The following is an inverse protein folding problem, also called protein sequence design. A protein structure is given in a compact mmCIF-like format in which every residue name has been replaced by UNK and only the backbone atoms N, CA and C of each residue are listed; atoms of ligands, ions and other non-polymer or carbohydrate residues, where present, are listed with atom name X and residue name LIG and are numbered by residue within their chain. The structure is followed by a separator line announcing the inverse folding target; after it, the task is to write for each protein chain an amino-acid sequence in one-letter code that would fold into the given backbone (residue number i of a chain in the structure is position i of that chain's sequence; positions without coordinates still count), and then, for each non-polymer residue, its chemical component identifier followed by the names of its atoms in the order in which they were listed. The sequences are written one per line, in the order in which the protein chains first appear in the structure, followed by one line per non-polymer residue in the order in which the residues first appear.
data_IF_823240806586
#
_entry.id   IF_823240806586
#
_cell.length_a   1.000
_cell.length_b   1.000
_cell.length_c   1.000
_cell.angle_alpha   90.00
_cell.angle_beta   90.00
_cell.angle_gamma   90.00
#
_symmetry.space_group_name_H-M   'P 1'
#
loop_
_entity.id
_entity.type
_entity.pdbx_description
1 polymer ?
2 non-polymer ?
3 non-polymer ?
4 water ?
#
# COMPACT_ATOMS: atom_id res chain seq x y z
N UNK A 2 -27.56 -0.23 3.16
CA UNK A 2 -26.57 -1.34 3.12
C UNK A 2 -25.12 -0.91 3.38
N UNK A 3 -24.21 -1.77 2.96
CA UNK A 3 -22.76 -1.62 3.11
C UNK A 3 -22.25 -0.49 2.24
N UNK A 4 -21.41 0.37 2.81
CA UNK A 4 -20.97 1.55 2.10
C UNK A 4 -19.57 1.97 2.53
N UNK A 5 -18.70 2.20 1.55
CA UNK A 5 -17.39 2.75 1.86
C UNK A 5 -17.14 4.03 1.10
N UNK A 6 -16.56 5.01 1.79
CA UNK A 6 -16.29 6.28 1.17
C UNK A 6 -14.82 6.65 1.33
N UNK A 7 -14.24 7.20 0.28
CA UNK A 7 -12.90 7.76 0.33
C UNK A 7 -12.85 8.83 -0.74
N UNK A 8 -12.14 9.92 -0.45
CA UNK A 8 -12.05 11.07 -1.32
C UNK A 8 -13.45 11.49 -1.79
N UNK A 9 -13.66 11.64 -3.10
CA UNK A 9 -15.01 11.92 -3.62
C UNK A 9 -15.72 10.69 -4.22
N UNK A 10 -15.35 9.52 -3.72
CA UNK A 10 -15.91 8.23 -4.19
C UNK A 10 -16.68 7.48 -3.11
N UNK A 11 -17.63 6.66 -3.55
CA UNK A 11 -18.39 5.77 -2.68
C UNK A 11 -18.46 4.38 -3.31
N UNK A 12 -18.12 3.35 -2.51
CA UNK A 12 -18.25 1.96 -2.93
C UNK A 12 -19.41 1.39 -2.13
N UNK A 13 -20.40 0.86 -2.83
CA UNK A 13 -21.61 0.39 -2.19
C UNK A 13 -22.19 -0.70 -3.04
N UNK A 14 -23.15 -1.43 -2.49
CA UNK A 14 -23.84 -2.46 -3.27
C UNK A 14 -24.72 -1.79 -4.31
N UNK A 15 -24.78 -2.39 -5.50
CA UNK A 15 -25.62 -1.92 -6.58
C UNK A 15 -27.10 -2.09 -6.20
N UNK A 16 -27.95 -1.19 -6.70
CA UNK A 16 -29.37 -1.19 -6.39
C UNK A 16 -30.23 -1.15 -7.65
N UNK A 17 -31.50 -1.50 -7.52
CA UNK A 17 -32.46 -1.39 -8.63
C UNK A 17 -32.40 -0.03 -9.33
N UNK A 18 -32.32 1.06 -8.54
CA UNK A 18 -32.30 2.42 -9.09
C UNK A 18 -31.08 2.73 -9.98
N UNK A 19 -30.06 1.88 -9.92
CA UNK A 19 -28.82 2.05 -10.72
C UNK A 19 -28.91 1.55 -12.18
N UNK A 20 -30.09 1.14 -12.64
CA UNK A 20 -30.24 0.47 -13.93
C UNK A 20 -29.63 1.27 -15.08
N UNK A 21 -29.92 2.57 -15.12
CA UNK A 21 -29.47 3.45 -16.20
C UNK A 21 -27.98 3.72 -16.09
N UNK A 22 -27.54 4.07 -14.88
CA UNK A 22 -26.15 4.45 -14.66
C UNK A 22 -25.14 3.29 -14.85
N UNK A 23 -25.50 2.09 -14.39
CA UNK A 23 -24.63 0.94 -14.68
C UNK A 23 -24.57 0.63 -16.19
N UNK A 24 -25.71 0.75 -16.86
CA UNK A 24 -25.78 0.56 -18.32
C UNK A 24 -24.85 1.54 -19.02
N UNK A 25 -24.99 2.84 -18.68
CA UNK A 25 -24.15 3.89 -19.24
C UNK A 25 -22.67 3.60 -19.05
N UNK A 26 -22.33 3.09 -17.88
CA UNK A 26 -20.94 2.78 -17.56
C UNK A 26 -20.35 1.72 -18.51
N UNK A 27 -21.09 0.65 -18.78
CA UNK A 27 -20.55 -0.40 -19.63
C UNK A 27 -20.59 0.04 -21.08
N UNK A 29 -20.26 3.12 -22.02
CA UNK A 29 -19.17 4.10 -22.08
C UNK A 29 -17.81 3.42 -22.28
N UNK A 30 -17.59 2.31 -21.57
CA UNK A 30 -16.31 1.62 -21.62
C UNK A 30 -16.28 0.36 -22.53
N UNK A 31 -17.30 0.19 -23.35
CA UNK A 31 -17.41 -0.94 -24.31
C UNK A 31 -16.10 -1.31 -25.00
N UNK A 32 -15.46 -0.32 -25.62
CA UNK A 32 -14.25 -0.50 -26.41
C UNK A 32 -13.00 -0.78 -25.60
N UNK A 33 -12.79 -0.01 -24.53
CA UNK A 33 -11.68 -0.23 -23.60
C UNK A 33 -11.71 -1.64 -23.00
N UNK A 34 -12.91 -2.21 -22.89
CA UNK A 34 -13.10 -3.51 -22.24
C UNK A 34 -13.12 -4.73 -23.15
N UNK A 35 -13.54 -4.54 -24.40
CA UNK A 35 -13.65 -5.64 -25.39
C UNK A 35 -12.43 -6.57 -25.49
N UNK A 36 -11.20 -6.00 -25.58
CA UNK A 36 -9.99 -6.86 -25.63
C UNK A 36 -9.71 -7.62 -24.33
N UNK A 37 -10.33 -7.19 -23.24
CA UNK A 37 -9.99 -7.72 -21.92
C UNK A 37 -11.03 -8.67 -21.30
N UNK A 38 -12.26 -8.62 -21.80
CA UNK A 38 -13.36 -9.34 -21.17
C UNK A 38 -14.16 -10.15 -22.19
N UNK A 39 -14.91 -11.17 -21.73
CA UNK A 39 -15.69 -11.94 -22.70
C UNK A 39 -16.69 -11.07 -23.47
N UNK A 40 -16.97 -11.46 -24.72
CA UNK A 40 -18.05 -10.86 -25.54
C UNK A 40 -19.31 -10.69 -24.69
N UNK A 41 -19.93 -9.52 -24.78
CA UNK A 41 -21.21 -9.29 -24.11
C UNK A 41 -22.35 -9.18 -25.09
N UNK A 42 -23.53 -9.63 -24.66
CA UNK A 42 -24.75 -9.45 -25.44
C UNK A 42 -25.14 -7.97 -25.51
N UNK A 43 -26.09 -7.65 -26.39
CA UNK A 43 -26.60 -6.27 -26.51
C UNK A 43 -27.26 -5.80 -25.22
N UNK A 44 -28.06 -6.66 -24.60
CA UNK A 44 -28.82 -6.34 -23.38
C UNK A 44 -27.95 -5.86 -22.23
N UNK A 45 -26.68 -6.28 -22.24
CA UNK A 45 -25.69 -5.85 -21.29
C UNK A 45 -25.45 -4.34 -21.25
N UNK A 46 -25.76 -3.66 -22.35
CA UNK A 46 -25.46 -2.25 -22.48
C UNK A 46 -26.70 -1.35 -22.45
N UNK A 47 -27.86 -1.94 -22.14
CA UNK A 47 -29.14 -1.23 -22.03
C UNK A 47 -29.66 -1.22 -20.60
N UNK A 48 -30.37 -0.13 -20.20
CA UNK A 48 -31.05 -0.08 -18.90
C UNK A 48 -32.07 -1.21 -18.67
N UNK A 49 -32.83 -1.58 -19.71
CA UNK A 49 -33.81 -2.66 -19.57
C UNK A 49 -33.16 -4.01 -19.25
N UNK A 50 -31.99 -4.27 -19.84
CA UNK A 50 -31.24 -5.51 -19.56
C UNK A 50 -30.79 -5.58 -18.12
N UNK A 51 -30.40 -4.43 -17.58
CA UNK A 51 -29.97 -4.36 -16.19
C UNK A 51 -31.09 -4.44 -15.17
N UNK A 52 -32.26 -3.86 -15.49
CA UNK A 52 -33.44 -3.99 -14.63
C UNK A 52 -33.59 -5.45 -14.20
N UNK A 53 -33.60 -6.36 -15.19
CA UNK A 53 -33.74 -7.79 -14.96
C UNK A 53 -32.56 -8.35 -14.17
N UNK A 54 -31.36 -8.05 -14.65
CA UNK A 54 -30.11 -8.45 -14.02
C UNK A 54 -30.10 -8.03 -12.54
N UNK A 55 -30.58 -6.81 -12.28
CA UNK A 55 -30.62 -6.27 -10.92
C UNK A 55 -31.63 -6.99 -10.02
N UNK A 56 -32.76 -7.40 -10.59
CA UNK A 56 -33.74 -8.19 -9.86
C UNK A 56 -33.14 -9.52 -9.38
N UNK A 57 -32.28 -10.13 -10.21
CA UNK A 57 -31.56 -11.33 -9.82
C UNK A 57 -30.48 -11.05 -8.76
N UNK A 58 -29.72 -9.99 -8.95
CA UNK A 58 -28.67 -9.60 -8.00
C UNK A 58 -29.20 -9.20 -6.63
N UNK A 59 -30.22 -8.35 -6.62
CA UNK A 59 -30.89 -7.96 -5.38
C UNK A 59 -31.27 -9.22 -4.59
N UNK A 60 -31.67 -10.26 -5.32
CA UNK A 60 -32.08 -11.53 -4.72
C UNK A 60 -30.89 -12.28 -4.14
N UNK A 61 -29.78 -12.29 -4.89
CA UNK A 61 -28.56 -12.93 -4.42
C UNK A 61 -28.00 -12.21 -3.18
N UNK A 62 -28.09 -10.87 -3.16
CA UNK A 62 -27.68 -10.08 -1.97
C UNK A 62 -28.44 -10.52 -0.73
N UNK A 63 -29.74 -10.76 -0.88
CA UNK A 63 -30.63 -11.09 0.23
C UNK A 63 -30.22 -12.38 0.95
N UNK A 64 -29.81 -13.37 0.17
CA UNK A 64 -29.36 -14.67 0.70
C UNK A 64 -27.83 -14.79 0.77
N UNK A 65 -27.14 -13.64 0.78
CA UNK A 65 -25.67 -13.58 0.87
C UNK A 65 -24.94 -14.48 -0.13
N UNK A 66 -25.51 -14.57 -1.33
CA UNK A 66 -25.00 -15.43 -2.39
C UNK A 66 -24.09 -14.72 -3.38
N UNK A 67 -24.16 -13.39 -3.41
CA UNK A 67 -23.37 -12.60 -4.34
C UNK A 67 -23.39 -11.14 -3.94
N UNK A 68 -22.32 -10.42 -4.26
CA UNK A 68 -22.17 -9.03 -3.80
C UNK A 68 -21.57 -8.26 -4.97
N UNK A 69 -22.41 -7.48 -5.63
CA UNK A 69 -21.96 -6.74 -6.79
C UNK A 69 -21.85 -5.30 -6.34
N UNK A 70 -20.61 -4.81 -6.21
CA UNK A 70 -20.39 -3.42 -5.79
C UNK A 70 -20.17 -2.50 -6.98
N UNK A 71 -20.62 -1.26 -6.84
CA UNK A 71 -20.24 -0.19 -7.80
C UNK A 71 -19.39 0.89 -7.11
N UNK A 72 -18.53 1.54 -7.89
CA UNK A 72 -17.76 2.67 -7.42
C UNK A 72 -18.40 3.92 -8.04
N UNK A 73 -18.80 4.86 -7.19
CA UNK A 73 -19.50 6.06 -7.64
C UNK A 73 -18.62 7.27 -7.46
N UNK A 74 -18.50 8.08 -8.51
CA UNK A 74 -17.97 9.43 -8.37
C UNK A 74 -19.12 10.31 -7.89
N UNK A 75 -19.05 10.72 -6.64
CA UNK A 75 -20.10 11.53 -6.03
C UNK A 75 -20.18 12.93 -6.65
N UNK A 76 -19.04 13.44 -7.10
CA UNK A 76 -18.99 14.75 -7.75
C UNK A 76 -19.72 14.77 -9.10
N UNK A 77 -19.65 13.67 -9.84
CA UNK A 77 -20.28 13.62 -11.16
C UNK A 77 -21.52 12.74 -11.19
N UNK A 78 -21.84 12.10 -10.07
CA UNK A 78 -23.00 11.21 -9.96
C UNK A 78 -22.99 10.11 -11.03
N UNK A 79 -21.84 9.50 -11.25
CA UNK A 79 -21.70 8.47 -12.27
C UNK A 79 -21.00 7.27 -11.68
N UNK A 80 -21.38 6.08 -12.12
CA UNK A 80 -20.64 4.87 -11.79
C UNK A 80 -19.37 4.85 -12.64
N UNK A 81 -18.24 4.59 -11.98
CA UNK A 81 -16.94 4.61 -12.65
C UNK A 81 -16.14 3.34 -12.42
N UNK A 82 -16.78 2.33 -11.84
CA UNK A 82 -16.10 1.07 -11.55
C UNK A 82 -17.03 0.06 -10.91
N UNK A 83 -16.59 -1.19 -10.87
CA UNK A 83 -17.35 -2.29 -10.30
C UNK A 83 -16.40 -3.23 -9.59
N UNK A 84 -16.87 -3.89 -8.56
CA UNK A 84 -16.11 -4.97 -7.91
C UNK A 84 -17.17 -6.01 -7.63
N UNK A 85 -17.05 -7.17 -8.28
CA UNK A 85 -18.10 -8.18 -8.21
C UNK A 85 -17.58 -9.45 -7.55
N UNK A 86 -18.23 -9.86 -6.46
CA UNK A 86 -17.91 -11.14 -5.79
C UNK A 86 -19.00 -12.13 -6.18
N UNK A 87 -18.59 -13.18 -6.89
CA UNK A 87 -19.49 -14.16 -7.45
C UNK A 87 -18.96 -15.56 -7.21
N UNK A 88 -19.76 -16.56 -7.55
CA UNK A 88 -19.32 -17.93 -7.44
C UNK A 88 -19.01 -18.20 -5.97
N UNK A 89 -19.86 -17.70 -5.09
CA UNK A 89 -19.61 -17.86 -3.67
C UNK A 89 -20.07 -19.24 -3.18
N UNK A 90 -19.18 -19.94 -2.48
CA UNK A 90 -19.51 -21.22 -1.86
C UNK A 90 -19.23 -21.11 -0.36
N UNK A 91 -20.12 -21.68 0.45
CA UNK A 91 -19.92 -21.73 1.87
C UNK A 91 -19.26 -23.06 2.16
N UNK A 92 -19.62 -23.76 3.23
CA UNK A 92 -19.00 -25.06 3.51
C UNK A 92 -19.02 -25.88 2.22
N UNK A 93 -17.91 -26.56 1.86
CA UNK A 93 -16.65 -26.71 2.60
C UNK A 93 -15.52 -25.85 2.03
N UNK A 94 -15.89 -24.83 1.24
CA UNK A 94 -14.93 -24.01 0.49
C UNK A 94 -14.77 -22.63 1.10
N UNK A 95 -15.89 -22.01 1.48
CA UNK A 95 -15.90 -20.63 2.03
C UNK A 95 -15.09 -19.68 1.13
N UNK A 96 -15.43 -19.69 -0.16
CA UNK A 96 -14.64 -19.01 -1.18
C UNK A 96 -15.52 -18.29 -2.18
N UNK A 97 -14.91 -17.34 -2.87
CA UNK A 97 -15.58 -16.64 -3.96
C UNK A 97 -14.59 -16.02 -4.92
N UNK A 98 -15.12 -15.60 -6.05
CA UNK A 98 -14.36 -14.98 -7.11
C UNK A 98 -14.60 -13.49 -7.11
N UNK A 99 -13.52 -12.72 -7.27
CA UNK A 99 -13.62 -11.29 -7.44
C UNK A 99 -13.25 -10.93 -8.89
N UNK A 100 -14.09 -10.09 -9.48
CA UNK A 100 -13.80 -9.48 -10.80
C UNK A 100 -14.07 -7.99 -10.69
N UNK A 101 -13.28 -7.16 -11.36
CA UNK A 101 -13.43 -5.70 -11.21
C UNK A 101 -13.13 -4.99 -12.51
N UNK A 102 -13.62 -3.75 -12.61
CA UNK A 102 -13.32 -2.90 -13.75
C UNK A 102 -13.34 -1.46 -13.30
N UNK A 103 -12.68 -0.62 -14.08
CA UNK A 103 -12.62 0.82 -13.84
C UNK A 103 -12.75 1.56 -15.15
N UNK A 104 -13.48 2.67 -15.11
CA UNK A 104 -13.61 3.59 -16.23
C UNK A 104 -12.23 4.01 -16.72
N UNK A 105 -12.02 4.07 -18.04
CA UNK A 105 -10.69 4.34 -18.58
C UNK A 105 -10.16 5.76 -18.31
N UNK A 106 -11.06 6.71 -18.08
CA UNK A 106 -10.64 8.07 -17.73
C UNK A 106 -10.21 8.22 -16.26
N UNK A 107 -10.44 7.17 -15.48
CA UNK A 107 -10.16 7.18 -14.04
C UNK A 107 -8.94 6.34 -13.63
N UNK A 108 -8.15 5.95 -14.62
CA UNK A 108 -6.97 5.14 -14.42
C UNK A 108 -5.85 5.89 -13.71
N UNK A 109 -5.02 5.16 -12.98
CA UNK A 109 -3.77 5.71 -12.45
C UNK A 109 -3.89 6.45 -11.13
N UNK A 110 -5.06 6.35 -10.49
CA UNK A 110 -5.35 7.07 -9.26
C UNK A 110 -5.50 6.14 -8.06
N UNK A 111 -5.21 4.86 -8.26
CA UNK A 111 -5.36 3.85 -7.20
C UNK A 111 -6.80 3.58 -6.78
N UNK A 112 -7.76 3.98 -7.61
CA UNK A 112 -9.15 3.84 -7.22
C UNK A 112 -9.52 2.35 -7.14
N UNK A 114 -7.52 -0.33 -6.60
CA UNK A 114 -6.87 -0.91 -5.44
C UNK A 114 -7.66 -0.65 -4.15
N UNK A 115 -8.03 0.61 -3.91
CA UNK A 115 -8.83 0.97 -2.72
C UNK A 115 -10.20 0.32 -2.71
N UNK A 116 -10.89 0.34 -3.86
CA UNK A 116 -12.23 -0.28 -3.96
C UNK A 116 -12.20 -1.77 -3.65
N UNK A 117 -11.23 -2.47 -4.20
CA UNK A 117 -11.09 -3.92 -4.02
C UNK A 117 -10.62 -4.23 -2.60
N UNK A 118 -9.67 -3.45 -2.08
CA UNK A 118 -9.17 -3.66 -0.71
C UNK A 118 -10.25 -3.56 0.34
N UNK A 119 -11.11 -2.55 0.20
CA UNK A 119 -12.07 -2.26 1.24
C UNK A 119 -13.19 -3.31 1.21
N UNK A 120 -13.54 -3.76 0.00
CA UNK A 120 -14.54 -4.81 -0.14
C UNK A 120 -14.02 -6.22 0.19
N UNK A 121 -12.77 -6.54 -0.15
CA UNK A 121 -12.18 -7.82 0.28
C UNK A 121 -12.21 -7.89 1.81
N UNK A 122 -11.82 -6.78 2.43
CA UNK A 122 -11.79 -6.71 3.87
C UNK A 122 -13.17 -7.00 4.47
N UNK A 123 -14.20 -6.45 3.84
CA UNK A 123 -15.56 -6.72 4.25
C UNK A 123 -15.99 -8.18 3.99
N UNK A 125 -14.13 -10.74 4.10
CA UNK A 125 -13.41 -11.55 5.07
C UNK A 125 -14.03 -11.38 6.47
N UNK A 126 -14.19 -10.11 6.87
CA UNK A 126 -14.61 -9.76 8.21
C UNK A 126 -16.11 -9.89 8.41
N UNK A 127 -16.93 -9.32 7.53
CA UNK A 127 -18.39 -9.37 7.69
C UNK A 127 -19.01 -10.60 7.04
N UNK A 128 -18.43 -11.11 5.96
CA UNK A 128 -18.99 -12.32 5.34
C UNK A 128 -18.24 -13.60 5.67
N UNK A 129 -17.18 -13.51 6.46
CA UNK A 129 -16.42 -14.70 6.89
C UNK A 129 -16.04 -15.63 5.71
N UNK A 130 -15.59 -15.04 4.61
CA UNK A 130 -15.01 -15.87 3.56
C UNK A 130 -13.63 -16.30 4.00
N UNK A 131 -13.22 -17.49 3.60
CA UNK A 131 -11.88 -18.00 3.87
C UNK A 131 -10.89 -17.62 2.76
N UNK A 132 -11.40 -17.51 1.53
CA UNK A 132 -10.56 -17.43 0.31
C UNK A 132 -11.25 -16.57 -0.74
N UNK A 133 -10.50 -15.66 -1.36
CA UNK A 133 -10.99 -14.88 -2.51
C UNK A 133 -10.03 -15.19 -3.64
N UNK A 135 -8.83 -14.59 -7.70
CA UNK A 135 -8.77 -13.65 -8.81
C UNK A 135 -7.86 -14.26 -9.87
N UNK A 136 -8.19 -14.01 -11.13
CA UNK A 136 -7.45 -14.52 -12.27
C UNK A 136 -7.29 -13.39 -13.29
N UNK A 137 -6.11 -13.28 -13.89
CA UNK A 137 -5.83 -12.17 -14.80
C UNK A 137 -4.95 -12.62 -15.96
N UNK A 138 -5.17 -12.02 -17.12
CA UNK A 138 -4.34 -12.28 -18.29
C UNK A 138 -2.93 -11.70 -18.00
N UNK A 139 -1.86 -12.49 -18.21
CA UNK A 139 -0.54 -12.02 -17.79
C UNK A 139 -0.16 -10.63 -18.31
N UNK A 140 -0.59 -10.25 -19.51
CA UNK A 140 -0.18 -8.95 -20.03
C UNK A 140 -1.03 -7.78 -19.50
N UNK A 141 -2.04 -8.08 -18.69
CA UNK A 141 -2.78 -7.05 -17.96
C UNK A 141 -2.00 -6.59 -16.72
N UNK A 142 -0.98 -5.77 -16.95
CA UNK A 142 -0.10 -5.27 -15.89
C UNK A 142 -0.85 -4.45 -14.83
N UNK A 143 -1.87 -3.70 -15.24
CA UNK A 143 -2.62 -2.86 -14.31
C UNK A 143 -3.34 -3.72 -13.28
N UNK A 144 -3.98 -4.78 -13.76
CA UNK A 144 -4.63 -5.74 -12.91
C UNK A 144 -3.63 -6.51 -12.03
N UNK A 145 -2.50 -6.91 -12.59
CA UNK A 145 -1.47 -7.62 -11.81
C UNK A 145 -1.02 -6.77 -10.62
N UNK A 146 -0.80 -5.48 -10.86
CA UNK A 146 -0.31 -4.58 -9.81
C UNK A 146 -1.32 -4.35 -8.69
N UNK A 147 -2.58 -4.26 -9.05
CA UNK A 147 -3.64 -4.19 -8.06
C UNK A 147 -3.55 -5.40 -7.14
N UNK A 148 -3.60 -6.60 -7.71
CA UNK A 148 -3.59 -7.84 -6.95
C UNK A 148 -2.34 -7.97 -6.08
N UNK A 149 -1.18 -7.65 -6.65
CA UNK A 149 0.06 -7.68 -5.88
C UNK A 149 -0.01 -6.73 -4.70
N UNK A 150 -0.55 -5.54 -4.92
CA UNK A 150 -0.58 -4.52 -3.87
C UNK A 150 -1.49 -4.94 -2.70
N UNK A 151 -2.45 -5.82 -3.00
CA UNK A 151 -3.44 -6.27 -2.03
C UNK A 151 -3.07 -7.59 -1.38
N UNK A 152 -1.87 -8.08 -1.70
CA UNK A 152 -1.35 -9.29 -1.10
C UNK A 152 -1.91 -10.61 -1.61
N UNK A 153 -2.49 -10.63 -2.81
CA UNK A 153 -2.88 -11.88 -3.48
C UNK A 153 -1.64 -12.66 -3.87
N UNK A 154 -1.67 -13.97 -3.67
CA UNK A 154 -0.51 -14.82 -3.92
C UNK A 154 -0.79 -15.66 -5.17
N UNK A 155 0.13 -15.64 -6.13
CA UNK A 155 0.03 -16.48 -7.32
C UNK A 155 -0.02 -17.97 -6.92
N UNK A 156 -1.03 -18.68 -7.41
CA UNK A 156 -1.18 -20.12 -7.16
C UNK A 156 -0.76 -20.98 -8.33
N UNK A 157 -0.74 -20.35 -9.53
CA UNK A 157 -0.41 -21.05 -10.77
C UNK A 157 -0.89 -20.34 -12.02
N UNK A 158 -0.97 -21.09 -13.09
CA UNK A 158 -1.39 -20.55 -14.36
C UNK A 158 -2.26 -21.54 -15.09
N UNK A 159 -3.40 -21.05 -15.56
CA UNK A 159 -4.30 -21.85 -16.36
C UNK A 159 -4.19 -21.45 -17.82
N UNK A 160 -3.58 -22.32 -18.62
CA UNK A 160 -3.47 -22.04 -20.06
C UNK A 160 -4.86 -22.01 -20.70
N UNK A 161 -5.04 -21.11 -21.68
CA UNK A 161 -6.23 -21.12 -22.54
C UNK A 161 -7.50 -21.22 -21.68
N UNK A 162 -7.64 -20.25 -20.79
CA UNK A 162 -8.56 -20.33 -19.69
C UNK A 162 -9.95 -19.82 -20.04
N UNK A 163 -10.01 -18.60 -20.59
CA UNK A 163 -11.25 -17.93 -20.94
C UNK A 163 -11.19 -17.46 -22.39
N UNK A 164 -12.34 -17.50 -23.04
CA UNK A 164 -12.42 -17.17 -24.46
C UNK A 164 -12.75 -15.69 -24.55
N UNK A 165 -11.79 -14.92 -25.04
CA UNK A 165 -11.89 -13.48 -25.02
C UNK A 165 -11.54 -12.94 -26.40
N UNK A 166 -12.43 -12.14 -26.99
CA UNK A 166 -12.11 -11.45 -28.25
C UNK A 166 -11.58 -12.45 -29.31
N UNK A 167 -12.24 -13.60 -29.41
CA UNK A 167 -11.94 -14.58 -30.45
C UNK A 167 -10.78 -15.54 -30.23
N UNK A 168 -10.29 -15.64 -28.98
CA UNK A 168 -9.20 -16.58 -28.64
C UNK A 168 -9.19 -16.96 -27.16
N UNK A 169 -8.67 -18.16 -26.87
CA UNK A 169 -8.47 -18.60 -25.49
C UNK A 169 -7.27 -17.87 -24.88
N UNK A 170 -7.46 -17.30 -23.69
CA UNK A 170 -6.40 -16.51 -23.07
C UNK A 170 -5.89 -17.18 -21.79
N UNK A 171 -4.58 -17.38 -21.71
CA UNK A 171 -3.91 -17.82 -20.50
C UNK A 171 -4.28 -16.85 -19.34
N UNK A 172 -4.42 -17.38 -18.12
CA UNK A 172 -4.63 -16.55 -16.94
C UNK A 172 -3.78 -17.00 -15.79
N UNK A 173 -3.25 -16.04 -15.04
CA UNK A 173 -2.59 -16.30 -13.77
C UNK A 173 -3.65 -16.53 -12.71
N UNK A 174 -3.51 -17.58 -11.92
CA UNK A 174 -4.45 -17.82 -10.83
C UNK A 174 -3.84 -17.29 -9.54
N UNK A 175 -4.62 -16.50 -8.81
CA UNK A 175 -4.14 -15.92 -7.56
C UNK A 175 -5.22 -16.02 -6.49
N UNK A 176 -4.81 -15.92 -5.22
CA UNK A 176 -5.79 -15.89 -4.16
C UNK A 176 -5.30 -15.13 -2.96
N UNK A 177 -6.24 -14.71 -2.12
CA UNK A 177 -5.93 -14.21 -0.81
C UNK A 177 -6.75 -15.02 0.20
N UNK A 178 -6.07 -15.45 1.27
CA UNK A 178 -6.64 -16.36 2.28
C UNK A 178 -6.76 -15.59 3.59
N UNK A 179 -7.93 -15.70 4.20
CA UNK A 179 -8.22 -15.03 5.45
C UNK A 179 -7.76 -15.92 6.61
N UNK A 180 -6.63 -15.58 7.23
CA UNK A 180 -6.06 -16.36 8.35
C UNK A 180 -6.95 -16.35 9.59
N UNK A 181 -7.83 -15.36 9.67
CA UNK A 181 -8.72 -15.18 10.81
C UNK A 181 -10.09 -15.74 10.59
N UNK A 182 -10.28 -16.47 9.50
CA UNK A 182 -11.55 -17.14 9.23
C UNK A 182 -11.94 -17.98 10.46
N UNK A 183 -13.23 -17.98 10.78
CA UNK A 183 -13.75 -18.74 11.91
C UNK A 183 -14.67 -19.88 11.45
N UNK A 184 -14.38 -21.13 11.84
CA UNK A 184 -15.22 -22.30 11.51
C UNK A 184 -16.60 -22.20 12.16
N UNK B 2 12.81 11.35 -10.08
CA UNK B 2 13.48 11.33 -8.75
C UNK B 2 13.15 10.11 -7.88
N UNK B 3 13.98 9.87 -6.88
CA UNK B 3 13.99 8.65 -6.06
C UNK B 3 12.65 8.35 -5.37
N UNK B 4 11.97 7.29 -5.82
CA UNK B 4 10.64 6.95 -5.30
C UNK B 4 10.40 5.43 -5.30
N UNK B 5 9.83 4.92 -4.22
CA UNK B 5 9.55 3.49 -4.09
C UNK B 5 8.09 3.32 -3.63
N UNK B 6 7.38 2.37 -4.23
CA UNK B 6 5.98 2.18 -3.88
C UNK B 6 5.70 0.74 -3.50
N UNK B 7 4.82 0.53 -2.52
CA UNK B 7 4.26 -0.79 -2.18
C UNK B 7 2.91 -0.58 -1.53
N UNK B 8 1.97 -1.46 -1.84
CA UNK B 8 0.61 -1.36 -1.30
C UNK B 8 0.07 0.04 -1.60
N UNK B 9 -0.33 0.79 -0.58
CA UNK B 9 -0.76 2.17 -0.79
C UNK B 9 0.19 3.19 -0.17
N UNK B 10 1.47 2.86 -0.14
CA UNK B 10 2.48 3.76 0.42
C UNK B 10 3.50 4.17 -0.64
N UNK B 11 4.13 5.32 -0.40
CA UNK B 11 5.20 5.79 -1.24
C UNK B 11 6.35 6.20 -0.32
N UNK B 12 7.56 5.71 -0.62
CA UNK B 12 8.75 6.12 0.11
C UNK B 12 9.56 6.98 -0.84
N UNK B 13 9.85 8.22 -0.43
CA UNK B 13 10.56 9.17 -1.29
C UNK B 13 11.33 10.19 -0.46
N UNK B 14 12.25 10.91 -1.10
CA UNK B 14 13.00 11.95 -0.41
C UNK B 14 12.03 13.06 -0.03
N UNK B 15 12.22 13.59 1.16
CA UNK B 15 11.42 14.72 1.64
C UNK B 15 11.71 15.94 0.74
N UNK B 16 10.69 16.79 0.54
CA UNK B 16 10.78 18.00 -0.31
C UNK B 16 10.43 19.25 0.50
N UNK B 17 10.74 20.42 -0.04
CA UNK B 17 10.39 21.66 0.66
C UNK B 17 8.87 21.82 0.88
N UNK B 18 8.08 21.38 -0.10
CA UNK B 18 6.60 21.41 0.01
C UNK B 18 6.01 20.46 1.06
N UNK B 19 6.86 19.63 1.68
CA UNK B 19 6.45 18.77 2.79
C UNK B 19 6.47 19.47 4.18
N UNK B 20 6.73 20.78 4.24
CA UNK B 20 6.95 21.43 5.55
C UNK B 20 5.81 21.19 6.55
N UNK B 21 4.56 21.39 6.11
CA UNK B 21 3.38 21.25 6.98
C UNK B 21 3.10 19.79 7.40
N UNK B 22 3.08 18.90 6.40
CA UNK B 22 2.81 17.47 6.68
C UNK B 22 3.84 16.81 7.60
N UNK B 23 5.13 17.13 7.41
CA UNK B 23 6.17 16.58 8.30
C UNK B 23 6.05 17.17 9.72
N UNK B 24 5.77 18.46 9.83
CA UNK B 24 5.52 19.03 11.15
C UNK B 24 4.29 18.36 11.78
N UNK B 25 3.23 18.16 10.98
CA UNK B 25 2.01 17.50 11.49
C UNK B 25 2.30 16.10 12.02
N UNK B 26 3.10 15.34 11.26
CA UNK B 26 3.54 14.00 11.67
C UNK B 26 4.30 14.01 13.02
N UNK B 27 5.28 14.88 13.19
CA UNK B 27 5.94 14.90 14.49
C UNK B 27 5.04 15.40 15.64
N UNK B 29 1.63 15.09 15.79
CA UNK B 29 0.74 13.94 15.91
C UNK B 29 1.37 12.85 16.79
N UNK B 30 2.68 12.61 16.63
CA UNK B 30 3.32 11.47 17.24
C UNK B 30 4.25 11.87 18.37
N UNK B 31 4.12 13.13 18.82
CA UNK B 31 4.97 13.69 19.87
C UNK B 31 5.08 12.79 21.11
N UNK B 32 3.93 12.35 21.63
CA UNK B 32 3.92 11.51 22.83
C UNK B 32 4.46 10.10 22.57
N UNK B 33 4.06 9.51 21.45
CA UNK B 33 4.51 8.16 21.05
C UNK B 33 6.03 8.05 20.86
N UNK B 34 6.64 9.08 20.27
CA UNK B 34 8.07 9.03 19.96
C UNK B 34 8.98 9.56 21.07
N UNK B 35 8.39 10.32 22.01
CA UNK B 35 9.16 11.03 23.06
C UNK B 35 10.10 10.17 23.94
N UNK B 36 9.63 8.98 24.37
CA UNK B 36 10.55 8.20 25.23
C UNK B 36 11.68 7.47 24.49
N UNK B 37 11.70 7.52 23.17
CA UNK B 37 12.70 6.77 22.39
C UNK B 37 13.75 7.65 21.76
N UNK B 38 13.56 8.97 21.83
CA UNK B 38 14.45 9.92 21.13
C UNK B 38 14.97 11.03 22.06
N UNK B 39 16.12 11.62 21.73
CA UNK B 39 16.63 12.77 22.49
C UNK B 39 15.65 13.96 22.50
N UNK B 40 15.76 14.81 23.52
CA UNK B 40 14.94 16.02 23.66
C UNK B 40 14.90 16.81 22.33
N UNK B 41 13.69 17.24 21.96
CA UNK B 41 13.43 17.95 20.70
C UNK B 41 13.25 19.45 20.92
N UNK B 42 13.78 20.27 20.00
CA UNK B 42 13.57 21.72 20.07
C UNK B 42 12.12 22.06 19.67
N UNK B 43 11.70 23.30 19.95
CA UNK B 43 10.34 23.71 19.54
C UNK B 43 10.21 23.71 18.03
N UNK B 44 11.24 24.17 17.33
CA UNK B 44 11.23 24.26 15.87
C UNK B 44 10.93 22.92 15.18
N UNK B 45 11.24 21.83 15.89
CA UNK B 45 11.04 20.47 15.38
C UNK B 45 9.55 20.12 15.18
N UNK B 46 8.64 20.85 15.83
CA UNK B 46 7.21 20.54 15.73
C UNK B 46 6.42 21.53 14.88
N UNK B 47 7.13 22.45 14.26
CA UNK B 47 6.52 23.58 13.58
C UNK B 47 6.80 23.50 12.08
N UNK B 48 5.86 23.97 11.26
CA UNK B 48 6.15 24.06 9.83
C UNK B 48 7.26 25.07 9.49
N UNK B 49 7.36 26.17 10.25
CA UNK B 49 8.44 27.14 10.01
C UNK B 49 9.81 26.59 10.42
N UNK B 50 9.85 25.79 11.49
CA UNK B 50 11.07 25.06 11.86
C UNK B 50 11.50 24.08 10.78
N UNK B 51 10.54 23.32 10.24
CA UNK B 51 10.84 22.42 9.14
C UNK B 51 11.19 23.13 7.82
N UNK B 52 10.68 24.34 7.61
CA UNK B 52 11.06 25.11 6.42
C UNK B 52 12.57 25.28 6.41
N UNK B 53 13.14 25.61 7.56
CA UNK B 53 14.57 25.89 7.70
C UNK B 53 15.37 24.62 7.58
N UNK B 54 14.92 23.59 8.29
CA UNK B 54 15.56 22.29 8.25
C UNK B 54 15.59 21.79 6.80
N UNK B 55 14.53 22.08 6.04
CA UNK B 55 14.42 21.57 4.66
C UNK B 55 15.40 22.26 3.72
N UNK B 56 15.62 23.55 3.94
CA UNK B 56 16.69 24.27 3.26
C UNK B 56 18.04 23.57 3.49
N UNK B 57 18.34 23.21 4.73
CA UNK B 57 19.59 22.54 5.06
C UNK B 57 19.67 21.14 4.44
N UNK B 58 18.54 20.42 4.44
CA UNK B 58 18.50 19.06 3.88
C UNK B 58 18.61 19.07 2.37
N UNK B 59 18.01 20.05 1.71
CA UNK B 59 18.17 20.18 0.27
C UNK B 59 19.65 20.36 -0.04
N UNK B 60 20.30 21.26 0.70
CA UNK B 60 21.74 21.51 0.57
C UNK B 60 22.56 20.26 0.88
N UNK B 61 22.20 19.55 1.94
CA UNK B 61 22.90 18.32 2.29
C UNK B 61 22.76 17.26 1.20
N UNK B 62 21.55 17.15 0.63
CA UNK B 62 21.31 16.18 -0.42
C UNK B 62 22.07 16.53 -1.70
N UNK B 63 22.16 17.83 -2.02
CA UNK B 63 22.95 18.28 -3.16
C UNK B 63 24.36 17.70 -3.12
N UNK B 64 24.98 17.75 -1.95
CA UNK B 64 26.33 17.22 -1.76
C UNK B 64 26.37 15.72 -1.46
N UNK B 65 25.23 15.05 -1.57
CA UNK B 65 25.16 13.63 -1.27
C UNK B 65 25.61 13.34 0.16
N UNK B 66 25.31 14.27 1.06
CA UNK B 66 25.75 14.22 2.46
C UNK B 66 24.69 13.71 3.41
N UNK B 67 23.42 13.73 2.98
CA UNK B 67 22.28 13.25 3.78
C UNK B 67 21.10 12.90 2.89
N UNK B 68 20.28 11.95 3.37
CA UNK B 68 19.12 11.47 2.61
C UNK B 68 17.96 11.19 3.58
N UNK B 69 16.99 12.11 3.58
CA UNK B 69 15.88 12.03 4.50
C UNK B 69 14.65 11.58 3.69
N UNK B 70 14.21 10.34 3.92
CA UNK B 70 13.05 9.75 3.25
C UNK B 70 11.81 9.85 4.14
N UNK B 71 10.69 10.13 3.49
CA UNK B 71 9.37 10.09 4.12
C UNK B 71 8.57 8.91 3.56
N UNK B 72 7.71 8.32 4.40
CA UNK B 72 6.81 7.27 3.97
C UNK B 72 5.42 7.95 3.88
N UNK B 73 4.83 7.99 2.70
CA UNK B 73 3.54 8.67 2.51
C UNK B 73 2.42 7.64 2.44
N UNK B 74 1.33 7.86 3.18
CA UNK B 74 0.12 7.10 2.96
C UNK B 74 -0.65 7.80 1.85
N UNK B 75 -0.55 7.26 0.65
CA UNK B 75 -1.22 7.82 -0.52
C UNK B 75 -2.74 7.82 -0.42
N UNK B 76 -3.30 6.93 0.41
CA UNK B 76 -4.76 6.96 0.66
C UNK B 76 -5.20 8.18 1.47
N UNK B 77 -4.34 8.61 2.40
CA UNK B 77 -4.66 9.65 3.37
C UNK B 77 -3.94 10.97 3.08
N UNK B 78 -2.99 10.91 2.14
CA UNK B 78 -2.14 12.05 1.74
C UNK B 78 -1.45 12.65 2.95
N UNK B 79 -0.83 11.80 3.74
CA UNK B 79 -0.13 12.24 4.91
C UNK B 79 1.14 11.44 5.11
N UNK B 80 2.08 12.03 5.82
CA UNK B 80 3.33 11.35 6.14
C UNK B 80 3.15 10.49 7.39
N UNK B 81 3.57 9.23 7.28
CA UNK B 81 3.28 8.26 8.33
C UNK B 81 4.55 7.58 8.84
N UNK B 82 5.71 8.03 8.33
CA UNK B 82 6.96 7.41 8.69
C UNK B 82 8.14 8.17 8.09
N UNK B 83 9.32 7.93 8.63
CA UNK B 83 10.52 8.62 8.16
C UNK B 83 11.62 7.59 8.15
N UNK B 84 12.53 7.69 7.19
CA UNK B 84 13.74 6.88 7.23
C UNK B 84 14.90 7.79 6.88
N UNK B 85 15.79 8.03 7.83
CA UNK B 85 16.82 9.06 7.67
C UNK B 85 18.25 8.52 7.63
N UNK B 86 18.99 8.90 6.60
CA UNK B 86 20.40 8.49 6.49
C UNK B 86 21.21 9.72 6.78
N UNK B 87 22.02 9.65 7.84
CA UNK B 87 22.82 10.79 8.28
C UNK B 87 24.21 10.36 8.69
N UNK B 88 25.03 11.33 9.09
CA UNK B 88 26.44 11.11 9.46
C UNK B 88 27.12 10.24 8.41
N UNK B 89 26.98 10.65 7.15
CA UNK B 89 27.56 9.93 6.02
C UNK B 89 29.03 10.33 5.90
N UNK B 90 29.92 9.34 5.83
CA UNK B 90 31.34 9.61 5.63
C UNK B 90 31.71 8.85 4.37
N UNK B 91 32.52 9.44 3.49
CA UNK B 91 33.01 8.67 2.36
C UNK B 91 34.35 8.05 2.76
N UNK B 92 35.38 8.16 1.93
CA UNK B 92 36.69 7.62 2.35
C UNK B 92 37.04 8.12 3.76
N UNK B 93 37.54 7.24 4.65
CA UNK B 93 37.89 5.81 4.51
C UNK B 93 36.81 4.84 5.05
N UNK B 94 35.62 5.35 5.38
CA UNK B 94 34.55 4.56 6.02
C UNK B 94 33.43 4.17 5.10
N UNK B 95 33.02 5.09 4.23
CA UNK B 95 31.89 4.84 3.33
C UNK B 95 30.70 4.28 4.12
N UNK B 96 30.30 5.01 5.16
CA UNK B 96 29.32 4.53 6.13
C UNK B 96 28.30 5.62 6.38
N UNK B 97 27.13 5.21 6.83
CA UNK B 97 26.13 6.16 7.28
C UNK B 97 25.25 5.54 8.36
N UNK B 98 24.58 6.41 9.09
CA UNK B 98 23.68 5.99 10.16
C UNK B 98 22.26 6.07 9.62
N UNK B 99 21.46 5.07 9.96
CA UNK B 99 20.05 5.09 9.60
C UNK B 99 19.24 5.22 10.88
N UNK B 100 18.24 6.09 10.85
CA UNK B 100 17.27 6.25 11.92
C UNK B 100 15.90 6.35 11.29
N UNK B 101 14.90 5.78 11.93
CA UNK B 101 13.56 5.71 11.34
C UNK B 101 12.49 5.85 12.39
N UNK B 102 11.28 6.20 11.97
CA UNK B 102 10.17 6.30 12.87
C UNK B 102 8.91 5.92 12.12
N UNK B 103 7.89 5.51 12.86
CA UNK B 103 6.61 5.17 12.30
C UNK B 103 5.46 5.67 13.14
N UNK B 104 4.39 6.08 12.45
CA UNK B 104 3.19 6.62 13.05
C UNK B 104 2.59 5.56 13.97
N UNK B 105 2.10 5.99 15.13
CA UNK B 105 1.57 5.05 16.12
C UNK B 105 0.34 4.27 15.64
N UNK B 106 -0.33 4.75 14.59
CA UNK B 106 -1.53 4.07 14.10
C UNK B 106 -1.24 3.11 12.94
N UNK B 107 0.02 2.98 12.58
CA UNK B 107 0.40 2.14 11.44
C UNK B 107 1.33 0.99 11.81
N UNK B 108 1.36 0.65 13.09
CA UNK B 108 2.24 -0.39 13.61
C UNK B 108 1.77 -1.78 13.17
N UNK B 109 2.72 -2.70 13.07
CA UNK B 109 2.43 -4.12 12.84
C UNK B 109 1.94 -4.43 11.44
N UNK B 110 2.34 -3.61 10.48
CA UNK B 110 1.89 -3.74 9.10
C UNK B 110 3.07 -3.98 8.17
N UNK B 111 4.26 -4.22 8.73
CA UNK B 111 5.47 -4.42 7.94
C UNK B 111 5.98 -3.20 7.16
N UNK B 112 5.47 -2.01 7.48
CA UNK B 112 5.82 -0.80 6.71
C UNK B 112 7.30 -0.39 6.90
N UNK B 114 9.84 -2.31 7.91
CA UNK B 114 10.63 -3.36 7.29
C UNK B 114 10.84 -3.00 5.81
N UNK B 115 9.75 -2.77 5.08
CA UNK B 115 9.82 -2.51 3.64
C UNK B 115 10.48 -1.16 3.30
N UNK B 116 10.08 -0.08 3.99
CA UNK B 116 10.62 1.24 3.72
C UNK B 116 12.13 1.29 3.94
N UNK B 117 12.59 0.64 5.01
CA UNK B 117 14.01 0.63 5.33
C UNK B 117 14.77 -0.28 4.34
N UNK B 118 14.19 -1.43 4.02
CA UNK B 118 14.83 -2.33 3.07
C UNK B 118 15.06 -1.66 1.71
N UNK B 119 14.02 -1.02 1.17
CA UNK B 119 14.16 -0.45 -0.18
C UNK B 119 15.15 0.71 -0.19
N UNK B 120 15.22 1.46 0.92
CA UNK B 120 16.15 2.59 0.99
C UNK B 120 17.59 2.17 1.25
N UNK B 121 17.80 1.13 2.05
CA UNK B 121 19.12 0.58 2.27
C UNK B 121 19.69 0.09 0.95
N UNK B 122 18.84 -0.65 0.22
CA UNK B 122 19.18 -1.15 -1.13
C UNK B 122 19.63 0.00 -2.02
N UNK B 123 18.89 1.11 -1.97
CA UNK B 123 19.26 2.28 -2.79
C UNK B 123 20.57 2.94 -2.30
N UNK B 125 23.02 1.50 -0.81
CA UNK B 125 24.08 0.61 -1.28
C UNK B 125 24.32 0.76 -2.80
N UNK B 126 23.27 0.66 -3.61
CA UNK B 126 23.46 0.58 -5.07
C UNK B 126 23.66 1.95 -5.72
N UNK B 127 22.82 2.92 -5.36
CA UNK B 127 22.90 4.24 -6.00
C UNK B 127 23.93 5.15 -5.32
N UNK B 128 24.09 5.01 -4.00
CA UNK B 128 25.03 5.87 -3.26
C UNK B 128 26.35 5.21 -2.92
N UNK B 129 26.49 3.91 -3.20
CA UNK B 129 27.77 3.19 -3.03
C UNK B 129 28.29 3.24 -1.59
N UNK B 130 27.38 3.21 -0.62
CA UNK B 130 27.83 3.02 0.77
C UNK B 130 28.35 1.59 0.99
N UNK B 131 29.38 1.47 1.83
CA UNK B 131 29.85 0.17 2.26
C UNK B 131 29.10 -0.37 3.49
N UNK B 132 28.64 0.53 4.35
CA UNK B 132 28.15 0.14 5.67
C UNK B 132 27.00 1.05 6.12
N UNK B 133 25.92 0.46 6.62
CA UNK B 133 24.84 1.22 7.25
C UNK B 133 24.80 0.75 8.73
N UNK B 135 23.00 1.02 12.62
CA UNK B 135 21.79 1.38 13.36
C UNK B 135 22.03 1.00 14.81
N UNK B 136 21.35 1.70 15.70
CA UNK B 136 21.50 1.53 17.14
C UNK B 136 20.13 1.64 17.75
N UNK B 137 19.81 0.74 18.67
CA UNK B 137 18.47 0.79 19.27
C UNK B 137 18.55 0.46 20.74
N UNK B 138 17.62 1.03 21.53
CA UNK B 138 17.54 0.70 22.94
C UNK B 138 17.04 -0.74 23.03
N UNK B 139 17.71 -1.58 23.87
CA UNK B 139 17.43 -3.02 23.92
C UNK B 139 15.96 -3.36 24.11
N UNK B 140 15.22 -2.59 24.93
CA UNK B 140 13.80 -2.91 25.15
C UNK B 140 12.90 -2.49 23.97
N UNK B 141 13.48 -1.86 22.94
CA UNK B 141 12.74 -1.52 21.72
C UNK B 141 12.70 -2.75 20.81
N UNK B 142 11.80 -3.67 21.14
CA UNK B 142 11.66 -4.96 20.45
C UNK B 142 11.29 -4.84 18.99
N UNK B 143 10.34 -3.94 18.70
CA UNK B 143 9.94 -3.64 17.34
C UNK B 143 11.14 -3.26 16.49
N UNK B 144 11.98 -2.38 17.03
CA UNK B 144 13.15 -1.98 16.26
C UNK B 144 14.12 -3.13 16.05
N UNK B 145 14.38 -3.90 17.11
CA UNK B 145 15.23 -5.09 17.03
C UNK B 145 14.77 -6.07 15.95
N UNK B 146 13.47 -6.33 15.88
CA UNK B 146 12.90 -7.27 14.92
C UNK B 146 13.06 -6.78 13.48
N UNK B 147 12.74 -5.52 13.24
CA UNK B 147 12.94 -4.90 11.93
C UNK B 147 14.38 -5.09 11.45
N UNK B 148 15.34 -4.70 12.28
CA UNK B 148 16.78 -4.81 11.93
C UNK B 148 17.26 -6.27 11.70
N UNK B 149 16.84 -7.18 12.56
CA UNK B 149 17.12 -8.60 12.37
C UNK B 149 16.54 -9.12 11.04
N UNK B 150 15.27 -8.79 10.77
CA UNK B 150 14.61 -9.20 9.52
C UNK B 150 15.34 -8.71 8.27
N UNK B 151 16.04 -7.59 8.39
CA UNK B 151 16.75 -6.99 7.25
C UNK B 151 18.21 -7.44 7.14
N UNK B 152 18.61 -8.41 7.96
CA UNK B 152 19.97 -8.93 7.97
C UNK B 152 21.03 -8.01 8.57
N UNK B 153 20.63 -7.06 9.43
CA UNK B 153 21.62 -6.29 10.21
C UNK B 153 22.22 -7.21 11.25
N UNK B 154 23.54 -7.13 11.41
CA UNK B 154 24.26 -8.02 12.31
C UNK B 154 24.65 -7.23 13.55
N UNK B 155 24.29 -7.78 14.71
CA UNK B 155 24.64 -7.15 15.98
C UNK B 155 26.15 -7.11 16.14
N UNK B 156 26.68 -5.94 16.47
CA UNK B 156 28.11 -5.73 16.65
C UNK B 156 28.54 -5.61 18.11
N UNK B 157 27.61 -5.18 18.95
CA UNK B 157 27.84 -5.18 20.38
C UNK B 157 26.85 -4.23 20.99
N UNK B 158 27.28 -3.60 22.08
CA UNK B 158 26.39 -2.78 22.87
C UNK B 158 27.18 -1.67 23.51
N UNK B 159 26.65 -0.46 23.39
CA UNK B 159 27.25 0.70 24.03
C UNK B 159 26.38 1.08 25.22
N UNK B 160 26.92 0.93 26.43
CA UNK B 160 26.17 1.30 27.62
C UNK B 160 26.08 2.81 27.70
N UNK B 161 24.97 3.31 28.24
CA UNK B 161 24.85 4.74 28.53
C UNK B 161 25.24 5.59 27.32
N UNK B 162 24.65 5.27 26.17
CA UNK B 162 25.14 5.77 24.87
C UNK B 162 24.62 7.16 24.52
N UNK B 163 23.30 7.34 24.65
CA UNK B 163 22.62 8.55 24.18
C UNK B 163 21.74 9.05 25.32
N UNK B 164 21.67 10.36 25.53
CA UNK B 164 20.84 10.97 26.58
C UNK B 164 19.42 11.17 26.10
N UNK B 165 18.50 10.44 26.72
CA UNK B 165 17.11 10.44 26.31
C UNK B 165 16.21 10.59 27.54
N UNK B 166 15.34 11.60 27.52
CA UNK B 166 14.33 11.76 28.58
C UNK B 166 15.00 11.79 29.96
N UNK B 167 16.15 12.45 30.02
CA UNK B 167 16.86 12.66 31.29
C UNK B 167 17.71 11.50 31.80
N UNK B 168 18.06 10.56 30.93
CA UNK B 168 18.88 9.43 31.35
C UNK B 168 19.69 8.90 30.17
N UNK B 169 20.89 8.38 30.46
CA UNK B 169 21.72 7.75 29.43
C UNK B 169 21.14 6.37 29.12
N UNK B 170 20.90 6.08 27.85
CA UNK B 170 20.34 4.79 27.50
C UNK B 170 21.37 3.93 26.81
N UNK B 171 21.51 2.68 27.25
CA UNK B 171 22.27 1.66 26.52
C UNK B 171 21.70 1.50 25.10
N UNK B 172 22.55 1.29 24.10
CA UNK B 172 22.08 0.92 22.76
C UNK B 172 22.81 -0.30 22.20
N UNK B 173 22.06 -1.20 21.56
CA UNK B 173 22.68 -2.26 20.75
C UNK B 173 23.16 -1.64 19.45
N UNK B 174 24.40 -1.96 19.05
CA UNK B 174 24.98 -1.47 17.79
C UNK B 174 24.86 -2.59 16.75
N UNK B 175 24.35 -2.24 15.57
CA UNK B 175 24.17 -3.25 14.54
C UNK B 175 24.57 -2.63 13.22
N UNK B 176 24.94 -3.45 12.24
CA UNK B 176 25.24 -2.91 10.93
C UNK B 176 24.98 -3.89 9.80
N UNK B 177 24.88 -3.33 8.59
CA UNK B 177 24.72 -4.13 7.39
C UNK B 177 25.82 -3.69 6.45
N UNK B 178 26.51 -4.68 5.88
CA UNK B 178 27.66 -4.45 5.01
C UNK B 178 27.34 -4.71 3.55
N UNK B 179 27.75 -3.80 2.69
CA UNK B 179 27.56 -3.96 1.24
C UNK B 179 28.79 -4.64 0.61
N UNK B 180 28.67 -5.94 0.32
CA UNK B 180 29.71 -6.71 -0.38
C UNK B 180 30.08 -6.15 -1.77
N UNK B 181 29.13 -5.47 -2.41
CA UNK B 181 29.31 -5.02 -3.79
C UNK B 181 29.83 -3.59 -3.86
N UNK B 182 30.16 -3.01 -2.71
CA UNK B 182 30.81 -1.68 -2.68
C UNK B 182 31.94 -1.57 -3.72
N UNK B 183 32.01 -0.43 -4.41
CA UNK B 183 33.05 -0.24 -5.40
C UNK B 183 34.07 0.82 -4.89
N UNK B 184 35.34 0.46 -4.81
CA UNK B 184 36.37 1.47 -4.51
C UNK B 184 36.46 2.58 -5.59
#
# INVERSE_FOLDING_TARGET
XDVSFEFEHYQVRLIKSSDAVTIANYFXRNRHHLAPWEPKRSHAFFTPEGWKQRLLQLVELHKHNLAFYFVVVDKNEHKIIGTVSYSNITRFPFHAGHVGYSLDSEYQGKGIXRRAVNVTIDWXFKAQNLHRIXAAYIPRNEKSAKVLAALGFVKEGEAKKYLYINGAWEDHILTSKINDDWKP
XDVSFEFEHYQVRLIKSSDAVTIANYFXRNRHHLAPWEPKRSHAFFTPEGWKQRLLQLVELHKHNLAFYFVVVDKNEHKIIGTVSYSNITRFPFHAGHVGYSLDSEYQGKGIXRRAVNVTIDWXFKAQNLHRIXAAYIPRNEKSAKVLAALGFVKEGEAKKYLYINGAWEDHILTSKINDDWKP
#
